data_IF_910007746451
#
_entry.id   IF_910007746451
#
_cell.length_a   1.000
_cell.length_b   1.000
_cell.length_c   1.000
_cell.angle_alpha   90.00
_cell.angle_beta   90.00
_cell.angle_gamma   90.00
#
_symmetry.space_group_name_H-M   'P 1'
#
loop_
_entity.id
_entity.type
_entity.pdbx_description
1 polymer ?
#
# COMPACT_ATOMS: atom_id res chain seq x y z
N UNK A 1 -6.60 -2.56 -1.67
CA UNK A 1 -5.37 -3.61 -0.34
C UNK A 1 -5.73 -4.85 0.02
N UNK A 2 -5.48 -5.80 0.67
CA UNK A 2 -5.65 -7.00 1.13
C UNK A 2 -5.00 -7.17 2.56
N UNK A 3 -5.79 -7.46 3.31
CA UNK A 3 -4.79 -8.21 4.29
C UNK A 3 -5.17 -9.60 5.00
N UNK A 4 -4.44 -10.66 5.48
CA UNK A 4 -4.80 -12.11 6.36
C UNK A 4 -6.04 -11.46 7.28
N UNK A 5 -5.43 -10.41 7.72
CA UNK A 5 -6.46 -10.15 9.14
C UNK A 5 -7.99 -9.50 8.52
N UNK A 6 -8.30 -9.47 7.19
CA UNK A 6 -9.40 -8.94 6.85
C UNK A 6 -9.06 -7.84 5.83
N UNK A 7 -10.18 -7.26 5.43
CA UNK A 7 -10.27 -6.72 3.91
C UNK A 7 -9.52 -4.84 4.09
N UNK A 8 -8.92 -4.06 3.91
CA UNK A 8 -9.04 -3.11 4.70
C UNK A 8 -10.23 -2.21 3.33
N UNK A 9 -11.14 -0.75 3.68
CA UNK A 9 -11.86 -0.06 3.13
C UNK A 9 -11.75 -0.07 1.54
N UNK A 10 -12.09 -0.16 0.70
CA UNK A 10 -12.23 -0.64 -1.16
C UNK A 10 -12.01 1.68 -1.08
N UNK A 11 -11.52 1.76 -1.71
CA UNK A 11 -11.40 2.98 -2.33
C UNK A 11 -11.64 3.20 -4.04
N UNK A 12 -13.15 3.56 -4.58
CA UNK A 12 -13.37 3.70 -5.74
C UNK A 12 -13.09 5.17 -6.34
N UNK A 13 -11.79 4.99 -7.16
CA UNK A 13 -11.70 6.19 -8.38
C UNK A 13 -12.62 6.36 -9.53
N UNK A 14 -12.56 7.72 -9.83
CA UNK A 14 -13.52 7.93 -11.23
C UNK A 14 -12.20 7.43 -12.67
N UNK A 15 -13.12 6.61 -13.41
CA UNK A 15 -12.48 6.55 -14.61
C UNK A 15 -11.71 7.39 -15.14
N UNK A 16 -10.79 7.27 -15.79
CA UNK A 16 -9.84 8.72 -16.08
C UNK A 16 -8.84 8.75 -15.62
N UNK A 17 -9.01 8.95 -13.70
CA UNK A 17 -8.51 9.44 -13.02
C UNK A 17 -6.76 9.10 -13.00
N UNK A 18 -5.81 9.95 -13.28
CA UNK A 18 -4.16 9.60 -13.36
C UNK A 18 -4.05 9.87 -11.70
N UNK A 19 -3.45 8.68 -11.43
CA UNK A 19 -2.59 8.01 -10.03
C UNK A 19 -1.34 8.70 -9.89
N UNK A 20 -1.20 9.20 -9.57
CA UNK A 20 0.38 10.49 -9.30
C UNK A 20 0.27 10.01 -7.71
N UNK A 21 1.85 10.28 -7.49
CA UNK A 21 2.22 10.27 -6.20
C UNK A 21 1.37 10.47 -4.53
N UNK A 22 0.97 11.66 -4.93
CA UNK A 22 0.52 12.65 -3.93
C UNK A 22 -0.64 12.14 -3.73
N UNK A 23 -1.60 11.91 -5.09
CA UNK A 23 -2.74 11.42 -4.80
C UNK A 23 -3.11 9.81 -4.45
N UNK A 24 -2.04 9.13 -4.55
CA UNK A 24 -1.95 7.92 -3.69
C UNK A 24 -1.79 8.06 -2.33
N UNK A 25 -0.91 8.68 -1.71
CA UNK A 25 -0.75 9.46 -0.52
C UNK A 25 -2.00 9.70 0.07
N UNK A 26 -2.24 10.48 -0.35
CA UNK A 26 -3.79 11.29 0.05
C UNK A 26 -4.94 10.46 0.33
N UNK A 27 -5.10 9.80 -1.28
CA UNK A 27 -6.57 9.07 -1.33
C UNK A 27 -6.37 7.73 -0.85
N UNK A 28 -5.19 6.70 -0.74
CA UNK A 28 -5.11 5.59 -0.37
C UNK A 28 -4.65 5.49 0.83
N UNK A 29 -2.93 5.75 0.66
CA UNK A 29 -2.20 5.50 1.90
C UNK A 29 -2.92 6.31 3.23
N UNK A 30 -3.02 7.52 3.56
CA UNK A 30 -3.42 8.28 4.17
C UNK A 30 -4.83 7.69 5.20
N UNK A 31 -5.73 7.27 4.44
CA UNK A 31 -7.41 6.62 4.94
C UNK A 31 -6.80 5.14 5.12
N UNK A 32 -6.42 4.34 4.77
CA UNK A 32 -5.54 2.73 5.45
C UNK A 32 -4.73 3.33 6.51
N UNK A 33 -4.04 3.38 6.65
CA UNK A 33 -2.97 3.82 7.54
C UNK A 33 -3.77 4.84 9.03
N UNK A 34 -5.31 5.69 8.95
CA UNK A 34 -5.74 6.66 9.85
C UNK A 34 -6.95 5.21 10.25
N UNK A 35 -7.19 4.76 9.20
CA UNK A 35 -8.65 3.49 9.60
C UNK A 35 -8.93 2.41 9.74
N UNK A 36 -7.81 1.75 8.60
CA UNK A 36 -7.99 0.40 8.73
C UNK A 36 -6.34 -0.11 9.09
N UNK A 37 -5.76 0.46 9.50
CA UNK A 37 -4.29 0.02 10.43
C UNK A 37 -4.61 -0.28 12.23
N UNK A 38 -5.46 0.90 12.81
CA UNK A 38 -5.80 0.33 13.82
C UNK A 38 -7.20 -0.81 14.45
N UNK A 39 -7.96 -0.78 13.49
CA UNK A 39 -8.91 -1.93 12.79
C UNK A 39 -8.80 -3.55 12.87
N UNK A 40 -7.42 -3.72 11.91
CA UNK A 40 -7.35 -4.79 11.63
C UNK A 40 -6.03 -5.34 11.88
N UNK A 41 -4.66 -3.99 12.74
CA UNK A 41 -3.69 -4.36 13.38
C UNK A 41 -3.96 -3.62 14.83
N UNK A 42 -4.84 -4.34 15.92
CA UNK A 42 -4.63 -2.97 16.82
C UNK A 42 -3.78 -2.90 18.22
N UNK A 43 -2.56 -4.44 17.75
CA UNK A 43 -1.36 -4.18 18.27
C UNK A 43 -0.09 -3.51 17.80
N UNK A 44 -0.77 -2.40 16.43
CA UNK A 44 0.15 -1.83 16.25
C UNK A 44 0.34 -2.00 14.88
N UNK A 45 0.91 -0.95 14.23
CA UNK A 45 1.70 -1.02 12.74
C UNK A 45 2.99 -1.36 12.75
N UNK A 46 3.40 -1.95 13.56
CA UNK A 46 5.07 -3.03 13.92
C UNK A 46 5.34 -4.50 13.24
N UNK A 47 3.77 -4.52 13.48
CA UNK A 47 3.11 -5.92 13.22
C UNK A 47 3.22 -6.15 12.11
N UNK A 48 2.65 -5.48 11.34
CA UNK A 48 2.34 -5.38 9.47
C UNK A 48 3.50 -5.18 8.78
N UNK A 49 3.76 -5.99 8.07
CA UNK A 49 4.39 -5.32 6.30
C UNK A 49 4.05 -5.19 5.29
N UNK A 50 3.75 -3.70 4.91
CA UNK A 50 2.97 -3.38 3.51
C UNK A 50 3.85 -3.72 2.25
N UNK A 51 3.32 -4.38 1.71
CA UNK A 51 3.43 -4.69 0.04
C UNK A 51 2.46 -4.00 -0.54
N UNK A 52 3.18 -3.19 -1.79
CA UNK A 52 2.69 -2.57 -3.11
C UNK A 52 3.21 -3.13 -4.40
N UNK A 53 2.72 -2.96 -5.68
CA UNK A 53 3.24 -3.63 -6.81
C UNK A 53 4.64 -2.03 -7.38
N UNK A 54 4.79 -2.37 -8.31
CA UNK A 54 6.27 -1.48 -8.81
C UNK A 54 4.97 0.29 -9.52
N UNK A 55 4.33 -0.08 -9.67
CA UNK A 55 3.99 1.38 -10.36
C UNK A 55 4.64 2.64 -9.86
N UNK A 56 4.61 3.72 -10.91
CA UNK A 56 5.36 4.86 -10.26
C UNK A 56 4.92 5.47 -9.38
N UNK A 57 3.86 5.36 -9.28
CA UNK A 57 3.35 6.09 -7.91
C UNK A 57 3.49 5.45 -6.87
N UNK A 58 3.34 4.50 -6.72
CA UNK A 58 3.77 3.70 -5.15
C UNK A 58 5.51 3.23 -5.24
N UNK A 59 6.40 3.30 -5.97
CA UNK A 59 7.88 3.42 -5.31
C UNK A 59 8.31 4.90 -5.85
N UNK A 60 7.84 5.91 -6.24
CA UNK A 60 8.16 6.98 -6.09
C UNK A 60 9.01 7.40 -4.38
N UNK A 61 9.76 8.00 -4.77
CA UNK A 61 10.95 8.96 -3.52
C UNK A 61 9.72 9.51 -2.49
N UNK A 62 8.68 10.03 -2.97
CA UNK A 62 8.00 10.80 -2.29
C UNK A 62 6.93 9.50 -1.23
N UNK A 63 6.61 8.74 -1.76
CA UNK A 63 5.64 7.86 -1.28
C UNK A 63 6.53 6.67 -0.55
N UNK A 64 7.72 6.08 -0.57
CA UNK A 64 9.12 5.66 0.23
C UNK A 64 9.47 6.40 1.28
N UNK A 65 9.11 7.77 1.50
CA UNK A 65 9.86 8.89 2.34
C UNK A 65 8.46 9.12 3.11
N UNK A 66 7.38 8.75 2.52
CA UNK A 66 6.05 9.16 3.35
C UNK A 66 5.90 7.81 4.36
N UNK A 67 6.18 6.84 3.58
CA UNK A 67 5.74 5.16 4.37
C UNK A 67 7.04 5.49 5.39
N UNK A 68 8.35 5.21 5.61
CA UNK A 68 9.30 6.00 6.01
C UNK A 68 8.64 6.52 7.31
N UNK A 69 8.27 7.71 7.51
CA UNK A 69 8.32 8.60 8.04
C UNK A 69 6.80 8.19 8.71
N UNK A 70 6.01 7.62 8.50
CA UNK A 70 4.75 6.85 8.95
C UNK A 70 5.40 5.27 9.69
N UNK A 71 6.22 5.50 9.88
CA UNK A 71 6.98 4.39 10.73
C UNK A 71 6.32 3.11 10.16
N UNK A 72 6.36 2.73 9.25
CA UNK A 72 5.58 1.21 8.35
C UNK A 72 6.54 0.64 8.14
N UNK A 73 6.70 -0.85 8.36
CA UNK A 73 7.55 -2.13 7.94
C UNK A 73 6.95 -1.71 6.42
N UNK A 74 7.59 -1.83 5.00
CA UNK A 74 7.03 -2.08 4.03
C UNK A 74 8.32 -2.94 3.01
N UNK A 75 8.21 -3.53 1.88
CA UNK A 75 8.79 -4.18 0.83
C UNK A 75 9.69 -2.97 0.09
N UNK A 76 10.36 -2.54 0.16
CA UNK A 76 11.15 -1.41 -0.84
C UNK A 76 11.43 -2.15 -2.18
N UNK A 77 11.14 -1.10 -3.02
CA UNK A 77 11.31 -0.89 -4.79
C UNK A 77 12.49 -1.88 -5.08
N UNK A 78 13.75 -1.87 -4.13
CA UNK A 78 14.81 -2.66 -4.53
C UNK A 78 14.93 -4.17 -4.03
N UNK A 79 14.03 -4.23 -3.33
CA UNK A 79 13.73 -5.82 -2.21
C UNK A 79 12.38 -6.27 -3.33
N UNK A 80 12.28 -5.86 -4.47
CA UNK A 80 10.88 -5.79 -4.68
C UNK A 80 11.61 -6.67 -6.33
N UNK A 81 11.49 -7.77 -7.43
CA UNK A 81 11.98 -8.23 -7.99
C UNK A 81 11.06 -7.31 -9.02
N UNK A 82 10.68 -6.43 -10.15
CA UNK A 82 10.40 -6.00 -11.15
C UNK A 82 9.87 -7.49 -12.07
N UNK A 83 8.47 -7.09 -12.29
CA UNK A 83 8.10 -8.13 -13.53
C UNK A 83 7.44 -9.26 -12.89
N UNK A 84 7.06 -9.41 -11.60
CA UNK A 84 6.22 -11.17 -11.20
C UNK A 84 5.27 -10.14 -10.44
N UNK A 85 4.19 -10.18 -11.42
CA UNK A 85 2.41 -10.11 -11.14
C UNK A 85 2.57 -11.03 -10.66
N UNK A 86 2.85 -12.19 -10.26
CA UNK A 86 2.47 -14.03 -9.36
C UNK A 86 2.97 -13.70 -8.50
N UNK A 87 3.76 -13.15 -7.64
CA UNK A 87 3.95 -12.31 -6.70
C UNK A 87 3.18 -11.56 -5.50
N UNK A 88 2.39 -10.68 -6.21
CA UNK A 88 1.65 -10.22 -5.87
C UNK A 88 0.42 -10.72 -5.27
N UNK A 89 -0.60 -10.86 -4.12
CA UNK A 89 -1.19 -11.57 -3.65
C UNK A 89 -2.68 -10.96 -4.12
N UNK A 90 -2.64 -10.49 -5.05
CA UNK A 90 -4.28 -9.64 -5.86
C UNK A 90 -4.01 -10.20 -7.23
N UNK A 91 -3.00 -10.58 -7.98
CA UNK A 91 -2.58 -11.04 -8.92
C UNK A 91 -2.83 -12.82 -9.37
N UNK A 92 -2.48 -13.18 -8.32
CA UNK A 92 -2.82 -14.61 -8.24
C UNK A 92 -3.66 -15.57 -7.22
N UNK A 93 -4.62 -14.90 -6.54
CA UNK A 93 -5.70 -15.47 -5.93
C UNK A 93 -6.71 -14.40 -4.56
N UNK A 94 -7.51 -13.82 -5.56
CA UNK A 94 -8.88 -14.49 -5.10
C UNK A 94 -9.89 -14.73 -6.32
#
# INVERSE_FOLDING_TARGET
>A
MVSSRGKPEIIIIPKGTKVYSEFYINICLKPFIRKDVPRLFPEGKHVMTFHQDSASSHTSKHTVNFLKDQNIKFITPEEWIPQSPDAAPKDFGI
#
